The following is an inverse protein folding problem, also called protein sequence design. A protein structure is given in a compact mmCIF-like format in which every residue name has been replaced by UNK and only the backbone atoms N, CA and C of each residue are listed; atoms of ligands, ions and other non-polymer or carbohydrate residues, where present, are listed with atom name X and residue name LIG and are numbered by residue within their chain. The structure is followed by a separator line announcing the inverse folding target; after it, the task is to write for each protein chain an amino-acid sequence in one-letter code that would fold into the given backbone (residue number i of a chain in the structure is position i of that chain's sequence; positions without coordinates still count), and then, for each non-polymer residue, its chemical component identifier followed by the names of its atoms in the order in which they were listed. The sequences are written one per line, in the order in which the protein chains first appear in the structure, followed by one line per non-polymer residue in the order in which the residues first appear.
data_IF_651854838009
#
_entry.id   IF_651854838009
#
_cell.length_a   1.000
_cell.length_b   1.000
_cell.length_c   1.000
_cell.angle_alpha   90.00
_cell.angle_beta   90.00
_cell.angle_gamma   90.00
#
_symmetry.space_group_name_H-M   'P 1'
#
loop_
_entity.id
_entity.type
_entity.pdbx_description
1 polymer ?
#
# COMPACT_ATOMS: atom_id res chain seq x y z
N UNK A 1 23.87 3.98 15.95
CA UNK A 1 23.16 3.00 15.19
C UNK A 1 21.77 3.66 14.63
N UNK A 2 22.14 4.07 12.98
CA UNK A 2 21.20 4.94 12.61
C UNK A 2 19.79 3.83 11.97
N UNK A 3 18.33 4.21 13.03
CA UNK A 3 17.08 4.04 12.85
C UNK A 3 16.31 3.98 10.96
N UNK A 4 17.19 3.78 10.02
CA UNK A 4 16.32 4.43 8.80
C UNK A 4 14.97 4.04 8.37
N UNK A 5 13.66 4.47 9.06
CA UNK A 5 12.64 4.20 9.15
C UNK A 5 12.22 4.31 7.40
N UNK A 6 12.34 3.42 6.62
CA UNK A 6 11.60 3.28 5.42
C UNK A 6 10.09 3.67 5.36
N UNK A 7 9.92 5.34 4.78
CA UNK A 7 8.82 5.60 4.66
C UNK A 7 8.09 5.16 3.15
N UNK A 8 6.58 4.35 3.69
CA UNK A 8 5.66 4.54 2.43
C UNK A 8 4.37 5.09 2.71
N UNK A 9 4.01 6.00 1.33
CA UNK A 9 3.43 6.85 1.37
C UNK A 9 2.32 6.18 0.71
N UNK A 10 0.95 5.67 1.05
CA UNK A 10 -0.08 5.47 0.47
C UNK A 10 -0.98 6.64 -0.04
N UNK A 11 -1.10 6.51 -1.37
CA UNK A 11 -1.96 8.04 -2.42
C UNK A 11 -3.17 6.93 -2.95
N UNK A 12 -4.74 7.62 -2.12
CA UNK A 12 -5.58 7.11 -3.38
C UNK A 12 -5.63 8.10 -4.28
N UNK A 13 -5.98 7.39 -5.67
CA UNK A 13 -6.64 8.40 -6.65
C UNK A 13 -7.83 8.37 -6.98
N UNK A 14 -8.90 8.88 -6.55
CA UNK A 14 -10.49 8.06 -6.77
C UNK A 14 -11.08 9.99 -5.62
N UNK A 15 -12.27 9.30 -6.03
CA UNK A 15 -12.94 10.74 -5.14
C UNK A 15 -12.64 10.89 -3.75
N UNK A 16 -11.56 11.94 -3.53
CA UNK A 16 -10.95 12.34 -2.32
C UNK A 16 -10.69 11.25 -0.99
N UNK A 17 -9.74 10.29 -0.68
CA UNK A 17 -9.06 10.25 0.62
C UNK A 17 -7.80 10.74 0.67
N UNK A 18 -7.49 11.83 0.58
CA UNK A 18 -6.18 12.51 1.00
C UNK A 18 -5.81 11.69 2.65
N UNK A 19 -5.17 10.24 2.11
CA UNK A 19 -4.84 9.43 3.33
C UNK A 19 -2.89 10.72 3.88
N UNK A 20 -3.48 11.64 4.65
CA UNK A 20 -2.39 12.15 5.28
C UNK A 20 -1.58 11.42 6.03
N UNK A 21 -0.47 10.98 5.18
CA UNK A 21 0.87 10.81 6.62
C UNK A 21 0.46 9.33 7.14
N UNK A 22 -0.08 8.24 6.91
CA UNK A 22 -0.22 7.27 7.47
C UNK A 22 0.88 6.29 7.31
N UNK A 23 1.94 6.29 8.56
CA UNK A 23 3.61 6.02 8.35
C UNK A 23 3.09 4.87 8.34
N UNK A 24 3.82 3.75 7.51
CA UNK A 24 3.89 2.35 7.19
C UNK A 24 5.32 2.73 8.46
N UNK A 25 4.69 1.67 9.05
CA UNK A 25 5.65 1.03 10.49
C UNK A 25 5.93 -0.46 9.67
N UNK A 26 6.62 -0.99 8.78
CA UNK A 26 7.61 -2.03 8.34
C UNK A 26 8.14 -2.94 9.40
N UNK A 27 7.57 -3.75 9.65
CA UNK A 27 8.47 -5.07 10.81
C UNK A 27 9.23 -5.76 9.67
N UNK A 28 10.63 -5.64 10.40
CA UNK A 28 11.31 -6.10 9.67
C UNK A 28 11.53 -7.81 10.09
N UNK A 29 11.32 -8.67 9.14
CA UNK A 29 11.32 -10.37 9.69
C UNK A 29 13.00 -10.75 8.90
N UNK A 30 13.99 -10.82 9.97
CA UNK A 30 15.05 -11.29 9.69
C UNK A 30 15.18 -12.23 8.75
N UNK A 31 16.10 -11.68 7.39
CA UNK A 31 16.51 -12.47 6.50
C UNK A 31 16.75 -11.02 5.05
N UNK A 32 17.82 -10.93 4.67
CA UNK A 32 18.34 -9.46 4.11
C UNK A 32 17.39 -8.60 3.10
N UNK A 33 15.99 -10.02 2.66
CA UNK A 33 15.48 -9.04 1.21
C UNK A 33 14.06 -8.86 1.61
N UNK A 34 13.27 -9.63 2.46
CA UNK A 34 12.07 -9.96 2.43
C UNK A 34 11.40 -8.81 3.73
N UNK A 35 10.38 -7.97 3.54
CA UNK A 35 9.24 -7.88 4.24
C UNK A 35 7.75 -7.99 3.85
N UNK A 36 7.16 -8.02 5.21
CA UNK A 36 5.93 -8.16 5.09
C UNK A 36 5.12 -6.84 5.59
N UNK A 37 4.13 -6.99 5.43
CA UNK A 37 3.64 -4.92 5.77
C UNK A 37 2.09 -5.59 5.36
N UNK A 38 1.38 -4.53 6.64
CA UNK A 38 -0.16 -4.55 6.56
C UNK A 38 -0.49 -2.83 6.49
N UNK A 39 -0.75 -1.96 5.86
CA UNK A 39 -1.35 -0.68 5.81
C UNK A 39 -2.44 -0.45 5.88
N UNK A 40 -3.39 0.20 6.78
CA UNK A 40 -4.69 0.24 6.88
C UNK A 40 -5.29 1.44 6.51
N UNK A 41 -6.33 2.19 5.55
CA UNK A 41 -6.79 3.47 5.43
C UNK A 41 -8.18 3.44 6.19
N UNK A 42 -8.24 4.48 6.67
CA UNK A 42 -9.68 4.69 6.79
C UNK A 42 -11.04 5.20 5.68
N UNK A 43 -11.90 4.71 5.53
CA UNK A 43 -12.82 4.61 5.13
C UNK A 43 -13.98 5.72 5.09
N UNK A 44 -13.68 7.05 4.56
CA UNK A 44 -14.86 8.21 4.64
C UNK A 44 -15.44 8.71 3.63
N UNK A 45 -15.96 8.00 2.73
CA UNK A 45 -16.53 7.44 1.83
C UNK A 45 -16.68 6.44 0.99
N UNK A 46 -18.04 6.15 0.62
CA UNK A 46 -18.63 4.58 -0.18
C UNK A 46 -17.85 4.85 -1.23
N UNK A 47 -17.11 3.41 -1.37
CA UNK A 47 -16.52 2.75 -2.68
C UNK A 47 -17.15 1.53 -3.07
N UNK A 48 -16.97 1.96 -4.14
CA UNK A 48 -17.17 0.91 -5.57
C UNK A 48 -16.05 0.11 -6.20
N UNK A 49 -14.69 0.89 -5.84
CA UNK A 49 -13.88 0.27 -6.38
C UNK A 49 -12.59 1.33 -5.99
N UNK A 50 -11.70 0.82 -6.08
CA UNK A 50 -10.18 2.31 -5.00
C UNK A 50 -9.54 1.81 -6.39
N UNK A 51 -8.27 2.72 -6.66
CA UNK A 51 -6.89 2.82 -6.62
C UNK A 51 -5.87 3.58 -5.83
N UNK A 52 -4.98 2.72 -5.49
CA UNK A 52 -3.97 3.24 -4.92
C UNK A 52 -2.44 3.13 -5.38
N UNK A 53 -1.77 4.60 -4.85
CA UNK A 53 -0.74 4.43 -5.77
C UNK A 53 0.26 4.05 -4.43
N UNK A 54 1.32 2.89 -4.15
CA UNK A 54 2.72 2.67 -3.29
C UNK A 54 3.55 3.15 -3.94
N UNK A 55 4.17 3.96 -2.69
CA UNK A 55 5.35 5.12 -3.06
C UNK A 55 6.75 4.25 -2.06
N UNK A 56 7.46 3.74 -2.38
CA UNK A 56 8.88 3.03 -1.31
C UNK A 56 10.23 4.54 -1.88
N UNK A 57 10.81 4.25 -0.85
CA UNK A 57 11.79 5.34 -0.84
C UNK A 57 13.17 4.76 -1.24
N UNK A 58 13.08 3.22 -1.62
CA UNK A 58 14.07 2.27 -2.31
C UNK A 58 13.18 1.79 -2.94
N UNK A 59 14.12 0.96 -3.92
CA UNK A 59 13.26 -0.03 -5.00
C UNK A 59 13.13 -1.28 -4.44
N UNK A 60 12.07 -1.76 -4.77
CA UNK A 60 11.85 -3.61 -4.58
C UNK A 60 12.10 -3.85 -5.60
N UNK A 61 12.19 -5.25 -5.63
CA UNK A 61 12.37 -6.44 -6.34
C UNK A 61 11.27 -6.80 -7.02
N UNK A 62 10.31 -7.46 -6.19
CA UNK A 62 9.12 -7.85 -6.13
C UNK A 62 8.56 -8.00 -5.44
N UNK A 63 6.95 -7.35 -5.48
CA UNK A 63 5.98 -7.26 -4.60
C UNK A 63 4.69 -7.96 -5.13
N UNK A 64 4.61 -8.74 -3.99
CA UNK A 64 3.12 -9.27 -3.34
C UNK A 64 2.27 -8.68 -2.37
N UNK A 65 0.88 -8.40 -3.22
CA UNK A 65 -0.53 -7.65 -3.09
C UNK A 65 -1.47 -8.74 -2.82
N UNK A 66 -2.08 -8.71 -1.75
CA UNK A 66 -2.66 -9.98 -1.43
C UNK A 66 -4.03 -9.15 -1.66
N UNK A 67 -4.02 -8.37 -1.01
CA UNK A 67 -5.68 -7.32 -1.37
C UNK A 67 -5.94 -6.40 -2.39
N UNK A 68 -5.07 -6.51 -3.32
CA UNK A 68 -4.88 -5.95 -4.41
C UNK A 68 -4.53 -6.44 -6.20
N UNK A 69 -4.50 -6.04 -7.25
CA UNK A 69 -3.65 -6.16 -8.37
C UNK A 69 -2.66 -4.54 -8.57
N UNK A 70 -1.47 -5.32 -8.90
CA UNK A 70 -0.58 -4.21 -9.14
C UNK A 70 -1.28 -3.96 -10.92
N UNK A 71 -1.44 -2.64 -11.20
CA UNK A 71 -1.77 -2.46 -12.30
C UNK A 71 -0.36 -2.27 -13.39
N UNK A 72 0.19 -0.80 -12.24
CA UNK A 72 1.39 -0.55 -13.14
C UNK A 72 2.37 -0.71 -12.03
N UNK A 73 3.84 -0.68 -12.35
CA UNK A 73 5.33 -0.25 -11.63
C UNK A 73 6.17 0.46 -12.50
N UNK A 74 6.31 1.85 -11.69
CA UNK A 74 7.25 2.60 -12.36
C UNK A 74 7.88 3.46 -11.04
N UNK A 75 9.10 4.05 -11.63
CA UNK A 75 9.87 4.92 -11.03
C UNK A 75 11.65 3.18 -10.16
N UNK A 76 11.93 2.55 -11.21
CA UNK A 76 12.32 1.35 -11.02
C UNK A 76 12.23 0.38 -10.39
N UNK A 77 10.45 0.48 -9.83
CA UNK A 77 10.13 -0.06 -8.61
C UNK A 77 10.01 0.46 -7.19
N UNK A 78 9.60 2.09 -7.40
CA UNK A 78 9.52 2.63 -6.10
C UNK A 78 7.99 2.94 -6.09
N UNK A 79 7.07 2.81 -7.41
CA UNK A 79 5.84 3.11 -7.15
C UNK A 79 5.26 2.08 -7.59
N UNK A 80 4.40 1.92 -7.05
CA UNK A 80 2.82 0.66 -7.76
C UNK A 80 1.79 1.59 -7.92
N UNK A 81 0.80 1.53 -9.15
CA UNK A 81 -0.11 1.56 -8.75
C UNK A 81 -1.18 0.64 -9.11
N UNK A 82 -1.93 -0.26 -7.38
CA UNK A 82 -2.97 -0.89 -7.79
C UNK A 82 -3.88 -0.43 -7.45
N UNK A 83 -5.02 -1.34 -7.98
CA UNK A 83 -6.27 -1.43 -8.05
C UNK A 83 -7.11 -2.35 -7.28
N UNK A 84 -8.19 -2.46 -6.99
CA UNK A 84 -9.25 -3.51 -5.89
C UNK A 84 -9.15 -4.69 -7.03
N UNK A 85 -9.08 -5.89 -5.87
CA UNK A 85 -9.68 -7.07 -6.37
C UNK A 85 -10.85 -6.81 -6.46
N UNK A 86 -11.56 -7.92 -7.22
CA UNK A 86 -13.12 -7.91 -7.40
C UNK A 86 -13.92 -8.22 -6.03
N UNK A 87 -13.42 -9.02 -5.04
CA UNK A 87 -13.86 -9.24 -3.84
C UNK A 87 -13.91 -8.14 -2.67
N UNK A 88 -12.53 -7.33 -3.17
CA UNK A 88 -12.42 -6.23 -1.95
C UNK A 88 -12.86 -4.65 -2.51
N UNK A 89 -13.38 -4.55 -3.65
CA UNK A 89 -14.02 -3.50 -4.43
C UNK A 89 -15.03 -2.53 -3.45
N UNK A 90 -15.63 -2.89 -2.63
CA UNK A 90 -16.92 -2.78 -1.91
C UNK A 90 -16.55 -1.98 -0.26
N UNK A 91 -16.29 -0.83 -0.09
CA UNK A 91 -15.88 -0.79 1.27
C UNK A 91 -17.03 0.53 1.57
N UNK A 92 -17.08 0.70 3.04
CA UNK A 92 -18.18 1.58 3.71
C UNK A 92 -17.53 2.17 4.74
N UNK A 93 -18.22 3.56 4.91
CA UNK A 93 -17.47 4.68 5.75
C UNK A 93 -17.58 4.41 7.13
N UNK A 94 -16.48 4.22 7.77
CA UNK A 94 -15.92 3.55 9.23
C UNK A 94 -15.27 2.59 9.59
N UNK A 95 -15.25 1.80 7.54
CA UNK A 95 -14.10 0.69 7.53
C UNK A 95 -12.73 0.96 7.13
N UNK A 96 -12.10 -0.17 7.60
CA UNK A 96 -10.66 0.09 7.23
C UNK A 96 -10.27 -1.07 6.58
N UNK A 97 -9.52 -0.41 5.38
CA UNK A 97 -9.33 -0.48 4.29
C UNK A 97 -7.85 -0.86 4.27
N UNK A 98 -7.76 -2.32 4.05
CA UNK A 98 -6.02 -2.86 4.55
C UNK A 98 -6.07 -3.48 3.59
N UNK A 99 -4.08 -2.82 2.90
CA UNK A 99 -3.56 -3.52 2.00
C UNK A 99 -2.60 -4.37 2.76
N UNK A 100 -2.39 -5.32 2.39
CA UNK A 100 -1.28 -6.66 2.89
C UNK A 100 -0.82 -7.05 1.52
N UNK A 101 0.76 -6.56 1.96
CA UNK A 101 1.92 -6.64 0.70
C UNK A 101 3.18 -7.81 1.33
N UNK A 102 3.33 -8.28 0.37
CA UNK A 102 4.85 -9.04 1.13
C UNK A 102 5.89 -8.27 -0.15
N UNK A 103 7.01 -7.65 0.46
CA UNK A 103 8.51 -7.27 -0.85
C UNK A 103 9.66 -8.36 -0.80
N UNK A 104 9.91 -8.91 -1.54
CA UNK A 104 11.01 -9.64 -1.97
C UNK A 104 12.37 -8.76 -2.55
#
# INVERSE_FOLDING_TARGET
MMRLLGSCVVLLVGPVVSAGGHHCSSSETTGMEAFKQRSALTITVELHSWTVTLKFDQPINSLDVYTAEIQETKDGGKTYVLTNKNWNKDEHVGDRLCIQMQGH
#
